data_IF_322979513684
#
_entry.id   IF_322979513684
#
_cell.length_a   1.000
_cell.length_b   1.000
_cell.length_c   1.000
_cell.angle_alpha   90.00
_cell.angle_beta   90.00
_cell.angle_gamma   90.00
#
_symmetry.space_group_name_H-M   'P 1'
#
loop_
_entity.id
_entity.type
_entity.pdbx_description
1 polymer ?
#
# COMPACT_ATOMS: atom_id res chain seq x y z
N UNK A 1 -37.19 33.65 -62.84
CA UNK A 1 -36.04 33.13 -62.47
C UNK A 1 -36.02 32.46 -61.04
N UNK A 2 -35.41 31.10 -61.63
CA UNK A 2 -35.17 29.74 -61.09
C UNK A 2 -35.92 29.08 -59.71
N UNK A 3 -36.79 28.48 -59.89
CA UNK A 3 -37.54 27.60 -59.11
C UNK A 3 -36.91 26.55 -58.57
N UNK A 4 -36.16 26.07 -57.38
CA UNK A 4 -35.25 24.84 -57.11
C UNK A 4 -35.72 24.62 -56.19
N UNK A 5 -36.47 23.19 -56.92
CA UNK A 5 -36.84 21.78 -56.65
C UNK A 5 -36.20 21.36 -55.02
N UNK A 6 -36.26 21.09 -53.95
CA UNK A 6 -36.30 20.67 -52.50
C UNK A 6 -36.03 19.02 -52.92
N UNK A 7 -36.24 18.44 -54.30
CA UNK A 7 -35.59 17.23 -54.15
C UNK A 7 -33.98 17.08 -54.93
N UNK A 8 -33.19 17.85 -55.36
CA UNK A 8 -32.43 17.98 -55.71
C UNK A 8 -31.40 18.25 -54.88
N UNK A 9 -31.47 18.75 -53.30
CA UNK A 9 -30.88 19.34 -52.39
C UNK A 9 -30.75 18.24 -52.00
N UNK A 10 -31.38 17.16 -51.70
CA UNK A 10 -31.55 16.16 -50.49
C UNK A 10 -30.37 14.64 -51.34
N UNK A 11 -30.53 14.55 -53.13
CA UNK A 11 -29.30 13.93 -53.40
C UNK A 11 -28.34 14.23 -53.26
N UNK A 12 -27.80 15.62 -53.20
CA UNK A 12 -26.73 16.02 -52.98
C UNK A 12 -25.83 15.73 -51.50
N UNK A 13 -26.47 15.68 -50.39
CA UNK A 13 -26.52 15.47 -49.10
C UNK A 13 -26.12 13.81 -48.60
N UNK A 14 -26.93 12.91 -49.10
CA UNK A 14 -26.90 11.52 -49.44
C UNK A 14 -25.61 10.67 -49.77
N UNK A 15 -24.97 11.41 -50.70
CA UNK A 15 -23.64 10.54 -51.18
C UNK A 15 -22.26 11.01 -50.81
N UNK A 16 -22.37 12.22 -49.70
CA UNK A 16 -21.11 12.51 -49.30
C UNK A 16 -20.87 11.90 -48.03
N UNK A 17 -22.09 11.78 -47.18
CA UNK A 17 -21.92 11.56 -45.72
C UNK A 17 -21.51 9.76 -45.22
N UNK A 18 -21.86 9.07 -46.29
CA UNK A 18 -21.39 7.75 -46.13
C UNK A 18 -19.99 7.38 -45.83
N UNK A 19 -18.93 8.39 -46.10
CA UNK A 19 -17.02 7.61 -46.68
C UNK A 19 -16.51 8.95 -45.72
N UNK A 20 -17.09 9.54 -44.83
CA UNK A 20 -16.34 10.25 -44.16
C UNK A 20 -15.78 8.62 -42.89
N UNK A 21 -14.64 9.16 -42.00
CA UNK A 21 -13.52 8.22 -42.18
C UNK A 21 -13.97 7.41 -41.04
N UNK A 22 -14.59 5.89 -40.54
CA UNK A 22 -14.66 4.82 -39.88
C UNK A 22 -13.39 4.34 -40.19
N UNK A 23 -12.46 4.70 -41.03
CA UNK A 23 -11.13 4.63 -40.77
C UNK A 23 -10.12 5.37 -40.06
N UNK A 24 -10.63 6.37 -40.06
CA UNK A 24 -9.51 7.53 -38.76
C UNK A 24 -9.70 6.93 -37.51
N UNK A 25 -10.90 6.21 -37.12
CA UNK A 25 -11.15 5.72 -35.89
C UNK A 25 -10.11 4.38 -35.23
N UNK A 26 -10.03 3.60 -36.36
CA UNK A 26 -9.64 2.49 -36.06
C UNK A 26 -7.64 2.78 -35.92
N UNK A 27 -7.34 4.30 -36.45
CA UNK A 27 -5.43 4.07 -35.99
C UNK A 27 -5.39 5.44 -34.98
N UNK A 28 -6.31 5.90 -34.20
CA UNK A 28 -5.62 5.88 -32.65
C UNK A 28 -4.67 4.39 -32.42
N UNK A 29 -3.73 4.71 -32.01
CA UNK A 29 -2.30 3.55 -31.81
C UNK A 29 -2.93 3.54 -30.76
N UNK A 30 -3.79 2.75 -30.44
CA UNK A 30 -3.84 2.01 -29.11
C UNK A 30 -2.80 2.55 -27.97
N UNK A 31 -3.16 3.59 -27.18
CA UNK A 31 -2.13 4.46 -25.85
C UNK A 31 -1.91 2.73 -25.56
N UNK A 32 -0.65 2.62 -24.99
CA UNK A 32 -0.48 1.91 -24.33
C UNK A 32 -0.60 1.96 -22.84
N UNK A 33 -1.35 1.03 -22.02
CA UNK A 33 -1.95 1.06 -20.38
C UNK A 33 -0.91 1.39 -19.94
N UNK A 34 -0.88 2.27 -19.15
CA UNK A 34 -0.01 2.87 -17.83
C UNK A 34 -0.33 3.14 -16.29
N UNK A 35 0.47 2.26 -16.10
CA UNK A 35 0.79 2.34 -14.53
C UNK A 35 1.76 3.17 -13.62
N UNK A 36 1.11 4.05 -13.12
CA UNK A 36 2.24 4.83 -12.17
C UNK A 36 2.43 3.89 -11.03
N UNK A 37 3.56 3.81 -10.51
CA UNK A 37 3.86 3.04 -9.29
C UNK A 37 5.06 4.21 -8.01
N UNK A 38 4.01 4.34 -7.09
CA UNK A 38 4.82 5.22 -6.35
C UNK A 38 5.11 4.01 -4.74
N UNK A 39 6.52 4.04 -4.60
CA UNK A 39 7.07 3.43 -3.38
C UNK A 39 8.01 4.06 -2.59
N UNK A 40 8.15 3.76 -1.16
CA UNK A 40 8.92 4.29 -0.44
C UNK A 40 10.30 4.16 -0.39
N UNK A 41 10.42 2.63 -1.12
CA UNK A 41 11.77 2.14 -0.95
C UNK A 41 12.41 2.37 -1.86
N UNK A 42 13.63 1.57 -2.39
CA UNK A 42 14.54 1.79 -3.40
C UNK A 42 14.18 0.71 -4.57
N UNK A 43 14.83 0.96 -5.84
CA UNK A 43 14.47 -0.19 -6.68
C UNK A 43 14.79 -1.42 -6.45
N UNK A 44 15.79 -1.51 -6.01
CA UNK A 44 16.38 -2.98 -5.56
C UNK A 44 15.57 -3.28 -4.49
N UNK A 45 14.63 -2.40 -3.76
CA UNK A 45 14.33 -2.87 -2.15
C UNK A 45 12.97 -3.44 -1.71
N UNK A 46 12.17 -3.83 -2.95
CA UNK A 46 10.43 -4.30 -2.67
C UNK A 46 10.29 -5.13 -3.11
N UNK A 47 10.48 -6.65 -2.24
CA UNK A 47 9.83 -7.70 -2.91
C UNK A 47 8.53 -8.03 -3.45
N UNK A 48 7.88 -7.02 -2.60
CA UNK A 48 6.62 -6.86 -2.96
C UNK A 48 6.16 -6.65 -4.22
N UNK A 49 6.85 -5.98 -5.06
CA UNK A 49 6.92 -5.56 -6.72
C UNK A 49 7.57 -6.47 -7.49
N UNK A 50 8.33 -7.55 -7.23
CA UNK A 50 8.68 -8.00 -7.75
C UNK A 50 7.32 -8.89 -8.34
N UNK A 51 6.44 -9.39 -6.81
CA UNK A 51 5.45 -10.13 -6.98
C UNK A 51 3.98 -9.77 -7.54
N UNK A 52 3.88 -8.35 -7.81
CA UNK A 52 2.77 -7.61 -8.55
C UNK A 52 3.05 -7.49 -9.93
N UNK A 53 4.38 -7.49 -10.50
CA UNK A 53 5.07 -7.46 -11.86
C UNK A 53 4.73 -9.13 -12.18
N UNK A 54 5.14 -10.43 -11.26
CA UNK A 54 4.98 -11.97 -11.73
C UNK A 54 3.42 -11.96 -12.09
N UNK A 55 2.69 -11.28 -10.88
CA UNK A 55 1.04 -11.24 -10.93
C UNK A 55 0.57 -11.27 -12.32
N UNK A 56 1.36 -9.50 -12.57
CA UNK A 56 0.72 -8.19 -14.25
C UNK A 56 1.09 -9.55 -15.69
N UNK A 57 2.07 -9.72 -15.28
CA UNK A 57 2.92 -11.08 -16.48
C UNK A 57 1.64 -12.53 -16.98
N UNK A 58 1.15 -13.03 -15.05
CA UNK A 58 0.21 -14.12 -15.85
C UNK A 58 -1.10 -13.68 -16.05
N UNK A 59 -1.27 -12.61 -15.94
CA UNK A 59 -3.03 -12.10 -16.30
C UNK A 59 -2.08 -11.53 -17.98
N UNK A 60 -1.31 -11.78 -18.14
CA UNK A 60 -1.17 -11.35 -19.79
C UNK A 60 -0.54 -9.80 -19.78
N UNK A 61 -0.27 -8.93 -18.58
CA UNK A 61 0.51 -7.63 -18.62
C UNK A 61 2.06 -7.90 -18.35
N UNK A 62 2.79 -7.33 -19.92
CA UNK A 62 3.80 -7.46 -19.57
C UNK A 62 4.83 -5.87 -19.94
N UNK A 63 5.22 -5.65 -19.17
CA UNK A 63 6.07 -4.59 -19.45
C UNK A 63 6.62 -4.38 -20.43
N UNK A 64 6.94 -3.19 -21.20
CA UNK A 64 7.62 -2.59 -22.23
C UNK A 64 6.74 -3.53 -23.40
N UNK A 65 6.01 -4.12 -23.58
CA UNK A 65 5.27 -4.84 -24.82
C UNK A 65 4.00 -4.79 -24.44
N UNK A 66 2.89 -4.55 -23.69
CA UNK A 66 1.28 -4.22 -24.04
C UNK A 66 1.12 -3.57 -22.37
N UNK A 67 2.36 -3.26 -21.65
CA UNK A 67 1.65 -2.86 -20.58
C UNK A 67 3.24 -1.56 -20.43
N UNK A 68 3.12 0.14 -20.13
CA UNK A 68 3.74 0.87 -19.59
C UNK A 68 3.76 0.94 -17.93
N UNK A 69 5.03 0.71 -17.48
CA UNK A 69 5.15 0.84 -16.04
C UNK A 69 6.31 1.75 -15.42
N UNK A 70 5.39 3.65 -15.05
CA UNK A 70 5.85 4.27 -14.65
C UNK A 70 6.27 4.23 -12.78
N UNK A 71 7.60 4.07 -12.56
CA UNK A 71 8.14 4.17 -11.35
C UNK A 71 8.20 5.37 -10.67
N UNK A 72 7.85 5.39 -9.62
CA UNK A 72 8.64 6.78 -8.47
C UNK A 72 8.77 6.09 -6.89
N UNK A 73 10.29 6.51 -6.57
CA UNK A 73 10.95 5.41 -5.67
C UNK A 73 11.59 6.94 -4.80
N UNK A 74 10.61 6.98 -3.76
CA UNK A 74 11.12 8.27 -2.92
C UNK A 74 12.51 7.73 -1.72
N UNK A 75 13.54 6.47 -1.87
CA UNK A 75 14.04 6.40 -1.43
C UNK A 75 14.57 6.50 -0.21
N UNK A 76 13.66 5.35 0.75
CA UNK A 76 13.37 6.12 2.08
C UNK A 76 13.06 7.21 2.87
N UNK A 77 12.89 8.38 1.76
CA UNK A 77 12.64 10.03 2.19
C UNK A 77 10.87 10.20 2.28
N UNK A 78 9.95 10.05 3.03
CA UNK A 78 9.14 10.13 2.98
C UNK A 78 8.36 11.56 2.56
N UNK A 79 9.17 12.50 2.94
CA UNK A 79 9.23 13.80 2.52
C UNK A 79 8.96 14.10 0.66
N UNK A 80 9.14 13.33 0.32
CA UNK A 80 9.32 13.14 -1.27
C UNK A 80 8.35 13.11 -1.78
N UNK A 81 7.27 12.03 -1.39
CA UNK A 81 5.88 11.18 -1.54
C UNK A 81 5.12 12.15 -2.40
N UNK A 82 4.59 13.45 -1.90
CA UNK A 82 3.81 14.50 -2.44
C UNK A 82 4.21 14.83 -3.75
N UNK A 83 5.63 15.52 -3.98
CA UNK A 83 6.25 15.69 -5.14
C UNK A 83 6.03 14.39 -6.57
N UNK A 84 6.83 13.59 -5.78
CA UNK A 84 6.68 11.83 -6.77
C UNK A 84 5.05 11.83 -7.26
N UNK A 85 4.12 11.68 -6.65
CA UNK A 85 2.89 11.49 -6.41
C UNK A 85 2.28 12.47 -7.54
N UNK A 86 2.44 14.16 -7.31
CA UNK A 86 2.18 14.75 -8.27
C UNK A 86 3.02 14.42 -9.95
N UNK A 87 3.98 13.69 -9.68
CA UNK A 87 4.85 13.89 -10.76
C UNK A 87 4.03 12.43 -11.72
N UNK A 88 3.52 11.42 -11.08
CA UNK A 88 3.01 10.36 -11.86
C UNK A 88 1.55 10.90 -12.17
N UNK A 89 0.84 11.64 -11.15
CA UNK A 89 -0.47 12.34 -11.92
C UNK A 89 -0.33 13.14 -13.06
N UNK A 90 1.06 13.85 -13.39
CA UNK A 90 0.96 14.55 -14.64
C UNK A 90 1.29 13.62 -15.86
N UNK A 91 1.43 12.49 -15.63
CA UNK A 91 1.73 11.46 -16.60
C UNK A 91 0.75 10.60 -17.35
N UNK A 92 -0.76 11.25 -16.53
CA UNK A 92 -1.83 10.26 -16.88
C UNK A 92 -2.16 9.11 -16.93
N UNK A 93 -1.68 8.70 -15.99
CA UNK A 93 -1.45 6.63 -15.85
C UNK A 93 -3.04 6.52 -16.15
N UNK A 94 -3.24 5.60 -16.30
CA UNK A 94 -4.69 4.76 -16.10
C UNK A 94 -4.85 3.97 -14.92
N UNK A 95 -3.77 4.14 -13.75
CA UNK A 95 -4.34 3.08 -12.78
C UNK A 95 -2.83 3.91 -12.43
N UNK A 96 -2.71 4.04 -10.41
CA UNK A 96 -1.77 4.60 -9.77
C UNK A 96 -2.06 3.10 -8.63
N UNK A 97 -0.60 2.57 -9.17
CA UNK A 97 -0.47 1.00 -7.72
C UNK A 97 0.26 2.13 -6.47
N UNK A 98 -0.07 1.61 -5.39
CA UNK A 98 0.91 2.66 -4.30
C UNK A 98 0.70 1.33 -3.23
N UNK A 99 2.07 1.24 -2.60
CA UNK A 99 2.77 0.16 -1.90
C UNK A 99 2.98 1.06 -0.50
N UNK A 100 2.13 0.64 0.42
CA UNK A 100 1.88 1.21 2.30
C UNK A 100 1.23 2.08 2.37
N UNK A 101 0.61 2.25 3.45
CA UNK A 101 -0.33 3.00 4.11
C UNK A 101 -0.05 4.32 4.35
N UNK A 102 1.52 4.72 4.12
CA UNK A 102 2.35 5.73 4.85
C UNK A 102 2.44 6.69 3.39
N UNK A 103 2.12 5.54 2.23
CA UNK A 103 2.51 6.12 1.22
C UNK A 103 1.30 6.03 0.37
N UNK A 104 -0.16 5.84 0.42
CA UNK A 104 -1.31 6.44 0.09
C UNK A 104 -1.46 7.19 0.28
N UNK A 105 -1.74 8.04 1.55
CA UNK A 105 -1.64 9.32 1.05
C UNK A 105 -1.40 10.46 0.51
N UNK A 106 -0.18 10.35 -0.07
CA UNK A 106 0.29 11.43 -0.87
C UNK A 106 -0.28 11.02 -2.23
N UNK A 107 -1.10 10.05 -2.67
CA UNK A 107 -1.46 9.56 -3.93
C UNK A 107 -3.07 9.87 -3.54
N UNK A 108 -3.64 9.89 -2.42
CA UNK A 108 -5.38 10.36 -2.48
C UNK A 108 -5.15 11.29 -2.54
N UNK A 109 -4.35 11.89 -1.96
CA UNK A 109 -4.30 13.74 -2.13
C UNK A 109 -3.88 14.29 -3.10
N UNK A 110 -3.20 13.54 -4.30
CA UNK A 110 -2.69 14.20 -5.46
C UNK A 110 -3.47 14.23 -6.67
N UNK A 111 -4.35 12.91 -6.59
CA UNK A 111 -5.84 12.73 -7.32
C UNK A 111 -7.07 12.47 -6.86
N UNK A 112 -8.09 12.57 -7.24
CA UNK A 112 -9.25 12.73 -6.51
C UNK A 112 -9.92 11.97 -8.37
N UNK A 113 -9.46 11.39 -9.20
CA UNK A 113 -9.66 10.83 -10.57
C UNK A 113 -9.20 9.57 -11.03
N UNK A 114 -7.83 9.85 -11.19
CA UNK A 114 -7.14 8.61 -11.18
C UNK A 114 -7.36 7.11 -10.56
N UNK A 115 -7.89 6.35 -10.95
CA UNK A 115 -7.94 5.06 -9.81
C UNK A 115 -6.31 5.29 -8.87
N UNK A 116 -6.72 4.45 -7.85
CA UNK A 116 -5.70 4.13 -6.93
C UNK A 116 -6.27 2.76 -6.27
N UNK A 117 -5.20 2.07 -6.65
CA UNK A 117 -5.19 0.45 -6.24
C UNK A 117 -3.89 0.84 -4.31
N UNK A 118 -4.61 0.21 -3.44
CA UNK A 118 -3.38 0.25 -2.70
C UNK A 118 -2.72 -0.70 -2.16
N UNK A 119 -1.82 -1.34 -1.57
CA UNK A 119 -1.59 -1.68 -0.49
C UNK A 119 -1.15 -1.17 0.97
N UNK A 120 -1.97 -1.75 2.07
CA UNK A 120 -1.74 -1.38 3.42
C UNK A 120 -1.77 -2.05 4.58
N UNK A 121 -1.00 -2.08 5.16
CA UNK A 121 -1.14 -2.74 6.81
C UNK A 121 -1.41 -2.00 7.98
N UNK A 122 -2.96 -0.46 7.44
CA UNK A 122 -3.22 -0.21 7.97
C UNK A 122 -4.69 0.23 7.56
N UNK A 123 -5.80 0.46 8.70
CA UNK A 123 -7.36 0.42 8.39
C UNK A 123 -7.34 1.60 7.37
N UNK A 124 -7.61 1.27 5.80
CA UNK A 124 -8.04 2.60 5.06
C UNK A 124 -9.65 3.37 5.50
N UNK A 125 -10.49 2.88 5.87
CA UNK A 125 -11.64 3.59 6.40
C UNK A 125 -11.20 4.31 7.55
N UNK A 126 -10.25 4.20 8.56
CA UNK A 126 -9.84 4.98 9.72
C UNK A 126 -9.07 6.18 9.08
N UNK A 127 -8.09 5.27 8.04
CA UNK A 127 -7.59 6.72 7.28
C UNK A 127 -7.63 7.45 6.18
N UNK A 128 -9.38 7.58 5.98
CA UNK A 128 -10.44 8.28 5.25
C UNK A 128 -10.03 8.25 3.45
N UNK A 129 -9.11 6.99 3.00
CA UNK A 129 -8.80 6.17 2.08
C UNK A 129 -10.18 5.74 1.52
N UNK A 130 -11.01 5.51 1.95
CA UNK A 130 -12.23 4.91 1.27
C UNK A 130 -13.30 4.38 2.54
N UNK A 131 -14.87 5.44 2.06
CA UNK A 131 -15.56 5.03 2.95
C UNK A 131 -16.18 3.65 3.72
N UNK A 132 -15.81 2.98 3.43
CA UNK A 132 -16.37 1.12 3.92
C UNK A 132 -14.97 0.18 2.85
N UNK A 133 -15.17 -0.66 3.89
CA UNK A 133 -14.23 -1.95 2.74
C UNK A 133 -15.38 -2.62 1.89
N UNK A 134 -16.57 -2.87 2.03
CA UNK A 134 -17.70 -3.39 1.01
C UNK A 134 -17.97 -2.51 -0.20
N UNK A 135 -17.43 -0.99 0.47
CA UNK A 135 -17.71 -0.09 -1.09
C UNK A 135 -17.03 1.37 -0.52
N UNK A 136 -15.54 1.49 -1.31
CA UNK A 136 -15.22 2.43 -1.46
C UNK A 136 -15.53 3.72 -1.10
N UNK A 137 -16.79 4.15 -2.64
CA UNK A 137 -16.88 5.76 -2.86
C UNK A 137 -16.51 6.06 -3.27
N UNK A 138 -14.70 6.34 -3.39
CA UNK A 138 -14.09 7.11 -4.57
C UNK A 138 -13.69 6.73 -5.22
N UNK A 139 -12.13 6.78 -5.71
CA UNK A 139 -11.29 6.60 -6.72
C UNK A 139 -10.07 5.50 -6.07
N UNK A 140 -10.16 5.40 -4.86
CA UNK A 140 -9.15 4.38 -4.12
C UNK A 140 -9.77 3.16 -3.91
N UNK A 141 -9.13 1.90 -3.56
CA UNK A 141 -9.56 0.70 -3.28
C UNK A 141 -8.21 -0.33 -3.33
N UNK A 142 -8.37 -1.36 -2.98
CA UNK A 142 -6.71 -2.28 -2.66
C UNK A 142 -7.24 -3.37 -1.68
N UNK A 143 -5.61 -3.34 -0.99
CA UNK A 143 -5.58 -4.63 -0.10
C UNK A 143 -5.17 -3.99 1.29
N UNK A 144 -6.34 -4.10 2.06
CA UNK A 144 -5.57 -4.07 3.68
C UNK A 144 -4.92 -5.19 4.42
N UNK A 145 -4.63 -5.28 5.03
CA UNK A 145 -3.89 -6.24 6.84
C UNK A 145 -4.21 -5.70 7.83
N UNK A 146 -5.64 -5.98 8.31
CA UNK A 146 -5.90 -5.57 9.22
C UNK A 146 -5.14 -6.39 10.75
N UNK A 147 -3.79 -5.70 11.03
CA UNK A 147 -3.78 -6.81 12.13
C UNK A 147 -3.41 -6.71 13.70
N UNK A 148 -4.50 -5.71 13.83
CA UNK A 148 -5.00 -5.01 15.49
C UNK A 148 -6.21 -6.02 15.65
N UNK A 149 -6.84 -6.24 15.11
CA UNK A 149 -7.86 -7.69 15.45
C UNK A 149 -6.73 -8.86 16.16
N UNK A 150 -5.78 -9.23 15.67
CA UNK A 150 -5.33 -10.68 15.57
C UNK A 150 -4.26 -10.45 16.82
N UNK A 151 -4.27 -8.98 17.27
CA UNK A 151 -2.63 -9.04 18.70
C UNK A 151 -3.48 -10.41 19.55
N UNK A 152 -4.32 -9.70 20.24
CA UNK A 152 -5.24 -10.88 21.52
C UNK A 152 -4.15 -12.34 20.71
N UNK A 153 -5.08 -12.94 19.53
CA UNK A 153 -4.96 -14.23 19.33
C UNK A 153 -3.41 -14.38 19.09
N UNK A 154 -2.27 -13.84 18.61
CA UNK A 154 -0.74 -13.68 18.45
C UNK A 154 -0.60 -14.14 19.82
N UNK A 155 -0.41 -12.94 21.25
CA UNK A 155 -0.66 -13.51 22.64
C UNK A 155 -0.87 -14.52 23.19
N UNK A 156 -2.12 -15.30 22.58
CA UNK A 156 -2.40 -16.53 23.03
C UNK A 156 -1.88 -18.11 22.09
N UNK A 157 -1.85 -17.31 20.82
CA UNK A 157 -0.73 -18.03 20.44
C UNK A 157 0.95 -18.54 20.62
N UNK A 158 1.23 -17.53 21.19
CA UNK A 158 2.59 -17.21 22.18
C UNK A 158 1.89 -17.69 23.54
N UNK A 159 1.65 -17.48 24.18
CA UNK A 159 1.27 -18.56 25.63
C UNK A 159 1.08 -19.84 25.05
N UNK A 160 0.69 -20.34 24.13
CA UNK A 160 0.28 -21.96 23.79
C UNK A 160 1.43 -22.64 23.53
N UNK A 161 2.42 -21.82 22.52
CA UNK A 161 3.67 -22.46 22.09
C UNK A 161 4.83 -21.96 23.47
N UNK A 162 4.58 -21.45 24.00
CA UNK A 162 5.32 -21.35 25.39
C UNK A 162 4.60 -20.81 26.47
N UNK A 163 4.31 -21.55 27.16
CA UNK A 163 3.30 -21.85 28.55
C UNK A 163 3.97 -21.07 30.13
N UNK A 164 5.40 -21.20 29.98
CA UNK A 164 5.57 -20.28 30.43
C UNK A 164 6.31 -18.95 30.66
N UNK A 165 6.05 -18.62 29.77
CA UNK A 165 6.62 -17.24 29.86
C UNK A 165 5.53 -15.91 30.32
N UNK A 166 6.08 -15.18 31.42
CA UNK A 166 5.06 -13.88 32.19
C UNK A 166 5.21 -12.59 31.59
N UNK A 167 6.16 -11.99 31.16
CA UNK A 167 6.52 -11.02 30.79
C UNK A 167 7.02 -10.68 29.11
N UNK A 168 6.22 -10.29 28.24
CA UNK A 168 6.10 -10.04 26.96
C UNK A 168 6.72 -8.50 26.52
N UNK A 169 7.86 -8.15 25.64
CA UNK A 169 8.00 -7.40 25.16
C UNK A 169 7.45 -6.79 24.04
N UNK A 170 6.73 -5.82 24.17
CA UNK A 170 5.97 -4.85 22.82
C UNK A 170 6.49 -4.32 22.40
N UNK A 171 7.41 -4.85 20.87
CA UNK A 171 8.26 -3.77 20.21
C UNK A 171 7.06 -3.04 19.29
N UNK A 172 6.79 -2.23 19.21
CA UNK A 172 5.83 -0.93 18.36
C UNK A 172 6.42 0.10 18.15
N UNK A 173 5.94 0.85 17.09
CA UNK A 173 6.19 2.62 16.73
C UNK A 173 5.02 3.23 17.05
N UNK A 174 4.78 4.01 18.00
CA UNK A 174 3.39 4.97 18.65
C UNK A 174 3.19 5.64 17.64
N UNK A 175 3.40 6.11 16.52
CA UNK A 175 2.96 6.74 15.19
C UNK A 175 2.55 6.20 14.05
N UNK A 176 3.08 5.06 14.15
CA UNK A 176 1.96 3.93 13.26
C UNK A 176 0.56 4.07 13.42
N UNK A 177 -0.15 4.09 12.14
CA UNK A 177 -1.64 4.54 12.44
C UNK A 177 -2.74 3.42 13.08
N UNK A 178 -1.97 2.20 12.70
CA UNK A 178 -2.66 0.85 13.57
C UNK A 178 -2.00 0.97 15.37
N UNK A 179 -2.90 1.09 16.42
CA UNK A 179 -2.45 0.94 17.36
C UNK A 179 -3.01 -0.33 17.93
N UNK A 180 -2.28 -1.97 17.40
CA UNK A 180 -2.57 -2.68 18.40
C UNK A 180 -2.33 -3.07 19.65
N UNK A 181 -1.52 -2.10 20.61
CA UNK A 181 -1.23 -1.86 22.10
C UNK A 181 -2.72 -2.36 22.94
N UNK A 182 -3.63 -1.31 22.77
CA UNK A 182 -4.90 -1.29 23.87
C UNK A 182 -5.36 -2.73 23.64
N UNK A 183 -5.39 -3.57 22.69
CA UNK A 183 -5.99 -4.66 22.14
C UNK A 183 -5.04 -5.84 22.93
N UNK A 184 -3.69 -5.67 23.02
CA UNK A 184 -2.72 -6.58 23.37
C UNK A 184 -2.58 -6.72 25.24
N UNK A 185 -2.96 -5.26 25.31
CA UNK A 185 -2.86 -4.96 26.92
C UNK A 185 -4.04 -6.17 27.87
N UNK A 186 -5.71 -5.93 26.93
CA UNK A 186 -6.39 -6.23 27.48
C UNK A 186 -6.39 -8.43 27.51
N UNK A 187 -5.63 -8.63 26.02
CA UNK A 187 -5.54 -9.64 26.08
C UNK A 187 -3.90 -10.46 26.92
N UNK A 188 -3.49 -9.73 26.82
CA UNK A 188 -2.22 -9.93 27.78
C UNK A 188 -3.02 -10.20 29.47
N UNK A 189 -3.31 -8.96 30.14
CA UNK A 189 -4.30 -8.92 30.95
C UNK A 189 -5.01 -9.90 31.63
N UNK A 190 -5.81 -11.43 30.25
CA UNK A 190 -6.60 -12.25 30.84
C UNK A 190 -5.55 -13.56 30.76
N UNK A 191 -4.71 -13.50 29.71
CA UNK A 191 -3.50 -14.52 30.10
C UNK A 191 -2.51 -14.57 31.02
N UNK A 192 -2.31 -13.49 31.63
CA UNK A 192 -1.29 -13.29 33.06
C UNK A 192 -0.03 -13.12 32.66
N UNK A 193 0.02 -12.47 31.63
CA UNK A 193 1.37 -12.01 30.81
C UNK A 193 1.23 -10.07 30.89
N UNK A 194 2.28 -10.09 31.78
CA UNK A 194 2.55 -8.57 31.49
C UNK A 194 3.33 -7.75 30.56
N UNK A 195 2.94 -7.40 29.87
CA UNK A 195 3.21 -6.59 28.86
C UNK A 195 4.08 -5.21 29.16
N UNK A 196 5.27 -5.43 28.65
CA UNK A 196 6.13 -4.36 28.64
C UNK A 196 6.33 -3.59 26.81
N UNK A 197 5.83 -2.30 26.97
CA UNK A 197 5.79 -1.19 25.81
C UNK A 197 7.50 -1.21 25.50
N UNK A 198 7.66 -1.62 24.57
CA UNK A 198 9.24 -0.77 23.64
C UNK A 198 8.90 -0.04 21.95
N UNK A 199 9.15 1.09 22.70
CA UNK A 199 8.51 2.35 21.60
C UNK A 199 9.79 2.14 20.84
N UNK A 200 9.59 2.15 19.46
CA UNK A 200 11.11 2.66 18.33
C UNK A 200 10.32 3.58 17.32
N UNK A 201 10.23 4.49 17.03
CA UNK A 201 9.84 5.64 16.00
C UNK A 201 11.09 5.37 14.83
N UNK A 202 12.21 5.09 14.96
CA UNK A 202 13.28 4.98 13.95
C UNK A 202 14.24 3.87 14.65
N UNK A 203 15.36 3.36 13.21
CA UNK A 203 16.66 2.33 13.86
C UNK A 203 17.48 3.16 14.68
N UNK A 204 17.64 3.95 15.08
CA UNK A 204 18.20 4.64 16.47
C UNK A 204 17.85 4.33 17.82
N UNK A 205 16.50 4.20 18.09
CA UNK A 205 15.93 3.80 18.97
C UNK A 205 15.87 2.21 19.44
N UNK A 206 15.90 1.05 18.55
CA UNK A 206 15.99 -0.27 18.81
C UNK A 206 17.76 -0.81 20.07
N UNK A 207 18.41 0.25 19.73
CA UNK A 207 19.22 -0.40 21.15
C UNK A 207 18.75 0.15 22.77
N UNK A 208 18.03 1.46 22.54
CA UNK A 208 17.35 1.66 23.89
C UNK A 208 16.40 0.77 24.48
N UNK A 209 15.14 -0.07 22.99
CA UNK A 209 14.42 -0.34 23.41
C UNK A 209 15.05 -1.88 23.80
N UNK A 210 15.92 -2.67 23.28
CA UNK A 210 16.73 -4.01 23.46
C UNK A 210 17.22 -4.14 24.74
N UNK A 211 17.58 -2.65 25.50
CA UNK A 211 18.21 -2.53 26.45
C UNK A 211 16.98 -2.63 27.68
N UNK A 212 15.87 -1.77 28.13
CA UNK A 212 14.83 -2.06 28.12
C UNK A 212 14.41 -3.25 28.60
N UNK A 213 14.22 -3.87 27.11
CA UNK A 213 13.80 -5.36 27.15
C UNK A 213 14.47 -6.25 28.26
N UNK A 214 15.62 -6.00 28.06
CA UNK A 214 16.37 -6.75 29.18
C UNK A 214 16.85 -6.56 30.44
N UNK A 215 16.24 -5.45 30.88
CA UNK A 215 16.20 -4.59 31.99
C UNK A 215 14.76 -5.10 32.57
N UNK A 216 13.90 -5.17 32.29
CA UNK A 216 12.29 -5.65 32.45
C UNK A 216 12.50 -7.06 31.98
N UNK A 217 13.73 -8.03 31.48
CA UNK A 217 13.69 -9.27 31.41
C UNK A 217 12.40 -10.35 31.19
N UNK A 218 12.16 -9.35 29.79
CA UNK A 218 11.15 -10.24 29.11
C UNK A 218 11.49 -11.76 28.60
N UNK A 219 10.55 -12.00 28.80
CA UNK A 219 10.53 -14.03 28.64
C UNK A 219 10.27 -14.13 26.82
N UNK A 220 9.59 -13.14 26.33
CA UNK A 220 9.73 -13.34 24.86
C UNK A 220 9.36 -12.16 23.96
N UNK A 221 9.10 -11.64 22.98
CA UNK A 221 9.18 -10.68 21.48
C UNK A 221 7.60 -10.67 21.41
N UNK A 222 7.08 -9.88 21.43
CA UNK A 222 5.60 -9.31 20.55
C UNK A 222 6.30 -8.26 19.51
N UNK A 223 6.21 -8.24 18.02
CA UNK A 223 6.74 -7.40 17.11
C UNK A 223 6.09 -6.85 16.60
N UNK A 224 5.01 -6.03 16.37
CA UNK A 224 4.54 -5.32 16.02
C UNK A 224 4.66 -4.54 14.55
N UNK A 225 4.08 -5.47 13.39
CA UNK A 225 3.84 -5.63 11.79
C UNK A 225 4.29 -4.11 11.51
N UNK A 226 5.82 -3.68 10.64
CA UNK A 226 5.43 -2.25 10.25
C UNK A 226 6.55 -2.17 8.94
N UNK A 227 6.90 -1.22 8.66
CA UNK A 227 7.91 -0.90 7.85
C UNK A 227 9.15 -0.83 8.28
N UNK A 228 9.46 -0.39 9.73
CA UNK A 228 10.20 -0.29 10.50
C UNK A 228 10.84 -1.14 10.93
N UNK A 229 10.00 -2.34 11.65
CA UNK A 229 10.31 -3.62 12.25
C UNK A 229 10.68 -4.58 11.24
N UNK A 230 9.82 -4.74 9.91
CA UNK A 230 10.56 -5.59 8.77
C UNK A 230 11.84 -5.09 8.04
N UNK A 231 12.32 -3.68 8.10
CA UNK A 231 13.44 -3.01 7.70
C UNK A 231 14.56 -3.24 8.77
N UNK A 232 14.44 -3.65 10.19
CA UNK A 232 15.36 -4.14 10.93
C UNK A 232 15.06 -5.57 11.72
N UNK A 233 14.73 -6.40 10.77
CA UNK A 233 14.01 -7.49 11.31
C UNK A 233 15.27 -8.54 11.95
N UNK A 234 16.38 -8.50 11.19
CA UNK A 234 17.88 -9.25 10.89
C UNK A 234 18.18 -8.71 12.93
N UNK A 235 18.15 -7.01 13.28
CA UNK A 235 18.43 -6.88 14.43
C UNK A 235 17.71 -7.67 15.34
N UNK A 236 16.19 -7.77 15.58
CA UNK A 236 15.23 -8.05 16.18
C UNK A 236 15.60 -9.52 16.64
N UNK A 237 15.72 -10.61 15.48
CA UNK A 237 16.16 -11.97 15.30
C UNK A 237 17.22 -12.29 15.97
N UNK A 238 18.47 -11.29 15.65
CA UNK A 238 19.82 -11.17 16.31
C UNK A 238 19.64 -11.03 18.17
N UNK A 239 18.93 -10.20 18.61
CA UNK A 239 18.88 -9.41 19.98
C UNK A 239 17.37 -10.62 20.27
N UNK A 240 16.81 -11.12 19.73
CA UNK A 240 16.20 -12.48 20.46
C UNK A 240 16.94 -13.94 20.65
N UNK A 241 17.87 -13.88 19.79
CA UNK A 241 18.50 -15.18 19.32
C UNK A 241 19.49 -15.00 20.59
N UNK A 242 19.90 -14.24 21.05
CA UNK A 242 20.97 -13.55 21.91
C UNK A 242 20.52 -13.81 23.46
N UNK A 243 19.52 -13.41 23.53
CA UNK A 243 19.04 -13.34 24.89
C UNK A 243 18.11 -14.69 24.87
N UNK A 244 17.75 -15.50 23.96
CA UNK A 244 16.83 -16.80 24.18
C UNK A 244 15.47 -16.27 24.38
N UNK A 245 14.90 -15.03 23.49
CA UNK A 245 13.23 -14.89 23.75
C UNK A 245 13.14 -16.01 22.43
#
# INVERSE_FOLDING_TARGET
>A
MLDMRRRELLSLLGGAAAAWPLAARAQQAARLPRLGVLLLSTPQADPQMETARRALRDLGYVEGHNLAIEYRYAEGRPERLPDLAADLVRLKPDVLFVLGGDVTPAAVKATQTIPIVFTSSADPVRLGFVASLARPGGNATGITLLLDELASKRLELLKQAAPRISRVGFLWNPDHADNELPEAERAAASLGIELKPLTVRGPADFDGAFMAATQARVDALYVVSSRLTLQNLGRILNFAAENRL
#
